data_IF_642897882554
#
_entry.id   IF_642897882554
#
_cell.length_a   1.000
_cell.length_b   1.000
_cell.length_c   1.000
_cell.angle_alpha   90.00
_cell.angle_beta   90.00
_cell.angle_gamma   90.00
#
_symmetry.space_group_name_H-M   'P 1'
#
loop_
_entity.id
_entity.type
_entity.pdbx_description
1 polymer ?
#
# COMPACT_ATOMS: atom_id res chain seq x y z
N UNK A 1 5.35 1.04 -7.90
CA UNK A 1 4.67 0.80 -6.30
C UNK A 1 5.41 1.68 -5.91
N UNK A 2 4.93 2.44 -4.84
CA UNK A 2 5.32 3.63 -4.09
C UNK A 2 6.21 3.18 -2.84
N UNK A 3 6.85 3.37 -1.99
CA UNK A 3 7.55 2.79 -1.13
C UNK A 3 7.33 3.01 0.31
N UNK A 4 7.20 5.10 0.24
CA UNK A 4 6.31 5.58 1.26
C UNK A 4 5.57 6.44 1.18
N UNK A 5 4.71 6.94 1.77
CA UNK A 5 4.03 8.24 1.91
C UNK A 5 4.29 9.04 3.18
N UNK A 6 3.83 10.60 3.11
CA UNK A 6 4.30 11.40 3.45
C UNK A 6 2.89 11.78 3.83
N UNK A 7 2.60 11.61 5.57
CA UNK A 7 1.03 12.02 6.01
C UNK A 7 1.42 12.86 7.22
N UNK A 8 0.72 13.33 7.07
CA UNK A 8 1.16 14.66 8.15
C UNK A 8 0.34 14.73 9.85
N UNK A 9 0.85 14.84 10.86
CA UNK A 9 0.25 14.90 11.73
C UNK A 9 -1.33 15.94 11.54
N UNK A 10 -1.46 17.40 10.96
CA UNK A 10 -2.33 18.09 10.43
C UNK A 10 -3.69 17.16 9.95
N UNK A 11 -3.27 15.91 9.67
CA UNK A 11 -4.44 15.06 9.48
C UNK A 11 -5.53 14.96 10.37
N UNK A 12 -5.02 14.81 11.76
CA UNK A 12 -5.96 15.11 12.91
C UNK A 12 -6.23 16.66 13.10
N UNK A 13 -5.55 17.16 12.96
CA UNK A 13 -5.85 18.58 14.49
C UNK A 13 -5.98 19.55 12.65
N UNK A 14 -6.02 19.36 11.76
CA UNK A 14 -6.27 20.41 10.75
C UNK A 14 -7.94 20.26 10.31
N UNK A 15 -8.52 21.39 9.89
CA UNK A 15 -9.71 21.79 9.22
C UNK A 15 -10.38 20.88 8.92
N UNK A 16 -9.78 19.90 7.58
CA UNK A 16 -10.37 18.98 7.09
C UNK A 16 -10.65 17.91 7.47
N UNK A 17 -9.43 17.44 8.73
CA UNK A 17 -9.61 16.33 9.55
C UNK A 17 -10.37 16.21 10.66
N UNK A 18 -10.91 17.51 10.82
CA UNK A 18 -12.20 17.59 12.05
C UNK A 18 -12.84 17.67 11.37
N UNK A 19 -13.02 17.79 9.80
CA UNK A 19 -14.34 18.08 9.46
C UNK A 19 -14.76 15.91 8.82
N UNK A 20 -13.55 15.29 8.37
CA UNK A 20 -13.83 13.94 8.35
C UNK A 20 -14.09 13.45 9.96
N UNK A 21 -13.56 13.95 11.07
CA UNK A 21 -13.99 13.12 11.81
C UNK A 21 -15.44 13.52 12.90
N UNK A 22 -16.28 14.47 12.16
CA UNK A 22 -17.41 14.98 12.16
C UNK A 22 -18.29 14.19 11.53
N UNK A 23 -17.97 14.28 10.25
CA UNK A 23 -18.48 13.12 9.30
C UNK A 23 -18.78 11.62 9.56
N UNK A 24 -17.72 11.25 10.37
CA UNK A 24 -17.58 9.47 10.92
C UNK A 24 -16.51 8.82 10.89
N UNK A 25 -15.85 7.65 12.05
CA UNK A 25 -14.90 7.03 11.79
C UNK A 25 -14.36 6.43 10.39
N UNK A 26 -15.88 6.33 9.74
CA UNK A 26 -14.94 5.32 8.23
C UNK A 26 -14.81 6.15 7.23
N UNK A 27 -15.09 7.71 7.77
CA UNK A 27 -14.69 9.09 6.56
C UNK A 27 -13.28 9.30 6.70
N UNK A 28 -12.42 8.90 8.61
CA UNK A 28 -11.60 9.26 8.55
C UNK A 28 -10.77 8.03 8.26
N UNK A 29 -11.59 6.70 8.23
CA UNK A 29 -10.02 5.46 7.82
C UNK A 29 -9.98 5.43 5.88
N UNK A 30 -11.56 5.71 5.54
CA UNK A 30 -11.24 6.02 4.00
C UNK A 30 -10.13 6.99 3.78
N UNK A 31 -10.38 8.23 3.97
CA UNK A 31 -9.35 9.10 3.85
C UNK A 31 -7.63 8.74 4.45
N UNK A 32 -7.75 8.20 5.63
CA UNK A 32 -6.14 7.93 5.74
C UNK A 32 -5.83 6.44 4.37
N UNK A 33 -6.47 5.92 4.40
CA UNK A 33 -6.21 4.61 3.27
C UNK A 33 -6.19 5.18 1.47
N UNK A 34 -6.94 6.22 1.50
CA UNK A 34 -6.79 6.88 0.24
C UNK A 34 -5.31 7.16 0.48
N UNK A 35 -4.84 7.95 1.45
CA UNK A 35 -3.12 8.62 1.39
C UNK A 35 -1.81 7.81 1.47
N UNK A 36 -2.58 6.09 1.55
CA UNK A 36 -1.42 4.99 2.05
C UNK A 36 -1.74 4.11 1.50
N UNK A 37 -2.91 4.14 0.58
CA UNK A 37 -3.20 3.05 -0.54
C UNK A 37 -1.74 2.56 -1.55
N UNK A 38 -1.76 0.92 -1.89
CA UNK A 38 -0.64 -0.04 -2.12
C UNK A 38 -0.80 0.67 -3.79
N UNK A 39 -1.81 1.48 -4.09
CA UNK A 39 -2.19 1.86 -5.57
C UNK A 39 -2.10 3.09 -5.78
N UNK A 40 -1.86 4.15 -4.31
CA UNK A 40 -1.89 5.14 -4.78
C UNK A 40 -0.46 5.64 -5.60
N UNK A 41 -0.42 7.02 -6.17
CA UNK A 41 0.86 7.68 -7.54
C UNK A 41 0.67 8.93 -6.13
N UNK A 42 2.41 9.59 -6.65
CA UNK A 42 2.63 10.73 -6.16
C UNK A 42 1.86 11.89 -6.27
N UNK A 43 0.75 11.57 -7.48
CA UNK A 43 -0.58 12.72 -7.30
C UNK A 43 -1.61 12.92 -6.86
N UNK A 44 -1.88 11.59 -6.02
CA UNK A 44 -3.21 11.65 -5.91
C UNK A 44 -4.11 11.15 -6.11
N UNK A 45 -3.76 10.52 -7.84
CA UNK A 45 -5.11 10.92 -9.34
C UNK A 45 -4.92 9.45 -9.75
N UNK A 46 -5.43 8.50 -8.97
CA UNK A 46 -5.40 6.91 -9.43
C UNK A 46 -6.83 5.78 -9.27
N UNK A 47 -6.63 4.82 -10.08
CA UNK A 47 -7.21 3.94 -10.25
C UNK A 47 -7.65 3.03 -8.41
N UNK A 48 -8.98 3.30 -8.36
CA UNK A 48 -9.34 2.43 -6.70
C UNK A 48 -11.22 2.33 -7.11
N UNK A 49 -11.51 1.01 -7.05
CA UNK A 49 -12.54 0.44 -7.08
C UNK A 49 -12.99 0.28 -5.48
N UNK A 50 -14.08 1.04 -5.55
CA UNK A 50 -14.61 0.54 -4.53
C UNK A 50 -14.23 -0.91 -3.68
N UNK A 51 -14.36 -1.85 -4.53
CA UNK A 51 -14.31 -3.32 -3.76
C UNK A 51 -12.65 -3.39 -3.27
N UNK A 52 -11.59 -2.59 -4.06
CA UNK A 52 -10.23 -2.48 -3.05
C UNK A 52 -10.68 -2.09 -1.78
N UNK A 53 -11.44 -0.17 -1.82
CA UNK A 53 -11.20 0.17 -0.36
C UNK A 53 -12.04 -0.83 0.43
N UNK A 54 -13.25 -1.47 0.40
CA UNK A 54 -14.04 -1.85 0.95
C UNK A 54 -13.09 -3.69 1.58
N UNK A 55 -12.12 -4.11 0.91
CA UNK A 55 -11.31 -5.21 1.07
C UNK A 55 -10.36 -5.03 1.79
N UNK A 56 -9.94 -3.88 1.56
CA UNK A 56 -8.30 -3.56 2.10
C UNK A 56 -8.47 -2.71 3.19
N UNK A 57 -9.80 -1.94 3.66
CA UNK A 57 -10.14 -1.12 5.04
C UNK A 57 -10.79 -1.99 6.02
N UNK A 58 -11.56 -3.33 5.53
CA UNK A 58 -12.25 -4.39 6.40
C UNK A 58 -13.85 -3.35 6.47
N UNK A 59 -14.10 -2.51 6.19
CA UNK A 59 -15.70 -1.91 6.57
C UNK A 59 -16.52 -2.58 5.32
N UNK A 60 -16.54 -3.14 4.67
CA UNK A 60 -17.35 -3.91 3.75
C UNK A 60 -17.84 -2.66 2.86
N UNK A 61 -18.35 -3.06 1.85
CA UNK A 61 -19.24 -2.31 0.70
C UNK A 61 -19.48 -0.75 0.91
N UNK A 62 -20.68 -1.29 1.42
CA UNK A 62 -21.67 -0.43 2.28
C UNK A 62 -20.65 1.10 3.75
N UNK A 63 -19.99 0.22 4.05
CA UNK A 63 -19.02 1.38 4.34
C UNK A 63 -17.84 2.09 3.94
N UNK A 64 -17.50 1.77 2.83
CA UNK A 64 -16.41 1.52 2.08
C UNK A 64 -17.56 3.09 1.11
N UNK A 65 -18.12 2.43 0.66
CA UNK A 65 -19.20 3.64 0.06
C UNK A 65 -19.29 4.60 0.73
N UNK A 66 -19.58 4.52 1.61
CA UNK A 66 -20.64 5.58 2.65
C UNK A 66 -19.38 6.54 2.88
N UNK A 67 -17.87 5.99 4.00
CA UNK A 67 -16.95 6.81 4.05
C UNK A 67 -16.68 7.58 2.93
N UNK A 68 -16.20 6.92 1.76
CA UNK A 68 -15.83 7.56 0.66
C UNK A 68 -16.71 8.75 0.15
N UNK A 69 -17.83 8.53 -0.35
CA UNK A 69 -18.96 9.89 -0.38
C UNK A 69 -18.87 10.95 0.96
N UNK A 70 -18.67 10.53 2.25
CA UNK A 70 -17.85 11.50 3.44
C UNK A 70 -17.11 12.08 3.20
N UNK A 71 -15.75 11.48 2.69
CA UNK A 71 -14.97 12.28 2.24
C UNK A 71 -15.19 12.81 1.17
N UNK A 72 -15.43 13.01 0.25
CA UNK A 72 -16.19 13.25 -0.92
C UNK A 72 -16.54 14.82 -0.38
N UNK A 73 -17.54 14.85 0.60
CA UNK A 73 -18.25 16.13 0.83
C UNK A 73 -17.38 16.58 1.81
N UNK A 74 -16.80 16.31 2.73
CA UNK A 74 -15.50 17.13 3.11
C UNK A 74 -14.84 17.52 2.59
N UNK A 75 -14.72 17.16 1.10
CA UNK A 75 -13.91 18.06 0.40
C UNK A 75 -12.67 17.55 0.12
N UNK A 76 -12.31 16.34 1.12
CA UNK A 76 -11.11 15.63 0.75
C UNK A 76 -10.68 14.90 -0.33
N UNK A 77 -11.56 14.29 -0.85
CA UNK A 77 -11.01 14.02 -2.26
C UNK A 77 -12.47 13.64 -3.67
N UNK A 78 -12.07 13.66 -4.70
CA UNK A 78 -13.17 13.42 -5.65
C UNK A 78 -13.16 12.23 -6.32
N UNK A 79 -14.30 11.28 -6.94
CA UNK A 79 -14.47 10.00 -7.46
C UNK A 79 -15.42 9.97 -8.64
N UNK A 80 -14.68 9.54 -9.64
CA UNK A 80 -15.18 9.49 -10.88
C UNK A 80 -15.74 7.58 -10.98
N UNK A 81 -17.09 7.87 -10.58
CA UNK A 81 -17.53 5.94 -10.70
C UNK A 81 -17.69 5.65 -11.89
N UNK A 82 -17.72 6.09 -13.10
CA UNK A 82 -17.55 5.53 -14.40
C UNK A 82 -16.45 5.09 -14.30
N UNK A 83 -15.13 5.84 -14.44
CA UNK A 83 -13.56 5.09 -14.31
C UNK A 83 -13.03 4.68 -13.32
N UNK A 84 -14.05 4.30 -12.36
CA UNK A 84 -13.32 4.39 -10.67
C UNK A 84 -12.41 4.73 -10.53
N UNK A 85 -11.84 5.97 -10.99
CA UNK A 85 -10.69 7.14 -10.60
C UNK A 85 -11.20 7.86 -9.28
N UNK A 86 -10.20 7.54 -8.34
CA UNK A 86 -9.68 8.70 -6.78
C UNK A 86 -9.49 10.44 -7.47
N UNK A 87 -9.09 11.02 -6.91
CA UNK A 87 -8.28 12.57 -7.06
C UNK A 87 -8.77 12.47 -5.50
N UNK A 88 -7.80 12.77 -4.53
CA UNK A 88 -7.18 12.92 -3.79
C UNK A 88 -6.73 14.37 -3.67
N UNK A 89 -6.95 15.40 -2.86
CA UNK A 89 -6.91 17.18 -3.27
C UNK A 89 -5.84 17.17 -2.48
N UNK A 90 -4.96 18.04 -3.01
CA UNK A 90 -3.94 18.50 -2.42
C UNK A 90 -2.66 17.54 -2.38
N UNK A 91 -3.10 16.17 -2.67
CA UNK A 91 -1.99 15.20 -2.77
C UNK A 91 -0.87 15.46 -2.82
N UNK A 92 -0.81 15.93 -4.13
CA UNK A 92 0.54 16.03 -5.52
C UNK A 92 0.92 17.25 -4.32
N UNK A 93 0.99 18.48 -3.83
CA UNK A 93 1.42 19.25 -2.96
C UNK A 93 2.49 18.61 -2.16
N UNK A 94 1.89 17.91 -0.98
CA UNK A 94 2.30 17.32 -0.04
C UNK A 94 3.50 16.51 -0.09
N UNK A 95 3.21 15.36 -1.51
CA UNK A 95 4.33 14.51 -1.66
C UNK A 95 5.36 15.04 -2.54
N UNK A 96 5.09 15.62 -3.52
CA UNK A 96 6.09 16.04 -4.08
C UNK A 96 6.46 17.83 -4.21
N UNK A 97 5.77 18.41 -3.77
CA UNK A 97 5.99 19.84 -2.60
C UNK A 97 4.97 20.95 -3.04
N UNK A 98 5.27 21.94 -2.64
CA UNK A 98 3.97 23.35 -2.60
C UNK A 98 3.98 23.47 -4.23
N UNK A 99 5.15 24.13 -4.63
CA UNK A 99 5.76 24.86 -5.73
C UNK A 99 7.45 24.29 -5.97
N UNK A 100 7.84 23.93 -7.58
CA UNK A 100 8.54 23.35 -8.17
C UNK A 100 9.77 24.49 -8.82
N UNK A 101 10.58 25.24 -8.71
CA UNK A 101 11.60 25.48 -9.48
C UNK A 101 11.55 24.90 -10.91
N UNK A 102 11.52 26.08 -11.69
CA UNK A 102 12.19 25.32 -13.70
C UNK A 102 13.12 24.60 -13.56
N UNK A 103 12.99 23.38 -14.33
CA UNK A 103 14.36 22.66 -14.39
C UNK A 103 14.09 21.77 -12.84
N UNK A 104 13.70 21.43 -11.77
CA UNK A 104 13.45 20.69 -10.89
C UNK A 104 13.20 18.93 -11.99
N UNK A 105 13.66 18.29 -11.79
CA UNK A 105 13.81 16.60 -12.11
C UNK A 105 12.10 16.08 -11.63
N UNK A 106 11.89 16.94 -10.31
CA UNK A 106 10.23 16.26 -9.67
C UNK A 106 8.92 16.53 -11.12
N UNK A 107 9.37 18.04 -11.70
CA UNK A 107 8.70 18.18 -12.64
C UNK A 107 8.17 17.32 -13.73
N UNK A 108 9.42 16.81 -14.31
CA UNK A 108 9.67 15.91 -15.31
C UNK A 108 8.64 14.45 -14.83
N UNK A 109 8.87 13.99 -13.39
CA UNK A 109 8.32 12.98 -12.71
C UNK A 109 6.50 12.88 -13.03
N UNK A 110 6.21 14.46 -12.54
CA UNK A 110 4.91 14.98 -12.37
C UNK A 110 4.32 14.91 -14.00
N UNK A 111 4.77 15.59 -14.47
CA UNK A 111 4.60 15.47 -16.18
C UNK A 111 4.26 14.14 -16.68
N UNK A 112 5.50 13.14 -16.50
CA UNK A 112 4.94 12.03 -17.22
C UNK A 112 4.01 11.12 -16.49
N UNK A 113 4.43 10.91 -15.16
CA UNK A 113 3.01 10.24 -14.35
C UNK A 113 1.61 11.17 -14.99
N UNK A 114 1.31 12.14 -14.78
CA UNK A 114 0.40 12.84 -15.46
C UNK A 114 -0.56 12.09 -16.79
N UNK A 115 0.91 11.89 -17.60
CA UNK A 115 0.59 12.15 -18.59
C UNK A 115 0.04 10.65 -19.49
N UNK A 116 0.97 9.61 -18.40
CA UNK A 116 0.21 7.96 -18.32
C UNK A 116 -0.94 7.81 -18.01
N UNK A 117 -1.78 8.68 -17.32
CA UNK A 117 -3.28 8.95 -16.23
C UNK A 117 -4.26 8.04 -17.88
N UNK A 118 -4.83 6.96 -17.48
CA UNK A 118 -6.12 6.81 -18.52
C UNK A 118 -6.94 7.91 -18.40
N UNK A 119 -7.37 7.95 -19.06
CA UNK A 119 -9.31 9.40 -19.63
C UNK A 119 -9.94 9.43 -18.05
N UNK A 120 -10.12 10.07 -17.17
CA UNK A 120 -10.77 10.04 -16.44
C UNK A 120 -11.45 11.99 -16.12
N UNK A 121 -12.65 12.06 -15.29
CA UNK A 121 -12.47 13.36 -14.84
C UNK A 121 -12.03 14.24 -14.65
N UNK A 122 -10.80 14.11 -13.84
CA UNK A 122 -10.41 15.47 -13.36
C UNK A 122 -8.70 15.37 -14.18
N UNK A 123 -8.51 14.78 -14.78
CA UNK A 123 -7.35 15.53 -15.59
C UNK A 123 -7.03 17.03 -16.18
N UNK A 124 -8.42 17.69 -16.38
CA UNK A 124 -8.32 18.78 -16.62
C UNK A 124 -8.31 19.89 -15.75
N UNK A 125 -8.95 19.39 -14.81
CA UNK A 125 -9.02 20.34 -12.95
C UNK A 125 -7.79 19.98 -12.10
N UNK A 126 -7.33 18.47 -12.52
CA UNK A 126 -5.96 18.60 -11.80
C UNK A 126 -4.82 19.68 -12.64
N UNK A 127 -4.60 19.79 -14.04
CA UNK A 127 -3.98 20.86 -14.48
C UNK A 127 -4.00 22.19 -14.28
N UNK A 128 -5.26 22.94 -14.09
CA UNK A 128 -5.63 23.83 -13.67
C UNK A 128 -5.23 24.52 -12.52
N UNK A 129 -5.29 23.18 -11.71
CA UNK A 129 -4.80 23.48 -10.21
C UNK A 129 -3.08 23.59 -9.74
N UNK A 130 -2.36 22.94 -10.73
CA UNK A 130 -0.87 22.46 -10.72
C UNK A 130 -0.14 22.99 -12.11
N UNK A 131 -0.27 23.43 -13.20
CA UNK A 131 0.01 23.78 -14.18
C UNK A 131 1.10 24.85 -13.75
N UNK A 132 1.22 25.80 -12.83
CA UNK A 132 2.14 26.95 -12.26
C UNK A 132 2.75 26.38 -11.81
N UNK A 133 2.66 25.43 -10.29
CA UNK A 133 3.23 24.80 -9.28
C UNK A 133 4.35 23.76 -10.26
N UNK A 134 3.98 22.94 -11.05
CA UNK A 134 4.91 21.81 -11.40
C UNK A 134 4.76 21.69 -13.27
N UNK A 135 4.66 23.25 -13.60
CA UNK A 135 5.21 23.77 -15.14
C UNK A 135 4.57 22.66 -16.07
N UNK A 136 3.70 21.99 -15.60
CA UNK A 136 2.53 21.42 -16.65
C UNK A 136 2.70 22.43 -17.70
N UNK A 137 2.60 21.74 -19.11
CA UNK A 137 2.55 21.94 -20.63
C UNK A 137 1.31 21.54 -21.21
N UNK A 138 1.01 20.78 -21.23
CA UNK A 138 0.19 19.78 -21.37
C UNK A 138 -1.32 19.75 -20.97
N UNK A 139 -1.93 20.78 -21.57
CA UNK A 139 -3.70 20.23 -20.75
C UNK A 139 -4.01 18.75 -21.55
N UNK A 140 -4.89 17.98 -20.74
CA UNK A 140 -5.83 16.62 -20.71
C UNK A 140 -6.92 16.92 -21.06
N UNK A 141 -7.86 17.56 -21.72
CA UNK A 141 -9.24 18.01 -21.85
C UNK A 141 -10.54 16.25 -21.35
N UNK A 142 -10.97 16.15 -20.81
CA UNK A 142 -12.40 15.11 -20.88
C UNK A 142 -13.38 15.28 -21.78
N UNK A 143 -13.62 14.42 -22.94
CA UNK A 143 -14.55 14.64 -23.81
C UNK A 143 -16.00 14.55 -23.00
N UNK A 144 -15.95 14.09 -21.54
CA UNK A 144 -16.90 13.96 -21.00
C UNK A 144 -17.16 14.98 -20.24
N UNK A 145 -17.13 15.85 -20.14
CA UNK A 145 -17.22 17.03 -18.89
C UNK A 145 -17.50 18.23 -20.15
N UNK A 146 -17.94 17.92 -21.23
CA UNK A 146 -18.24 19.10 -22.24
C UNK A 146 -20.10 18.56 -22.06
N UNK A 147 -20.23 17.53 -21.81
CA UNK A 147 -22.04 16.81 -20.95
C UNK A 147 -22.60 17.19 -20.35
N UNK A 148 -21.90 16.86 -18.90
CA UNK A 148 -22.17 16.92 -17.57
C UNK A 148 -21.46 17.61 -16.59
N UNK A 149 -21.96 18.62 -16.50
CA UNK A 149 -21.33 19.58 -15.31
C UNK A 149 -20.87 18.91 -14.18
N UNK A 150 -20.08 19.13 -13.12
CA UNK A 150 -19.66 18.81 -12.08
C UNK A 150 -20.54 17.97 -11.01
N UNK A 151 -21.62 18.37 -11.35
CA UNK A 151 -22.93 18.10 -10.56
C UNK A 151 -23.32 15.97 -10.82
N UNK A 152 -22.86 15.37 -12.18
CA UNK A 152 -22.94 14.21 -12.13
C UNK A 152 -22.75 13.46 -11.19
N UNK A 153 -21.05 13.96 -10.59
CA UNK A 153 -20.26 12.93 -9.40
C UNK A 153 -21.11 13.40 -7.66
N UNK A 154 -22.37 14.08 -7.91
CA UNK A 154 -22.84 14.59 -7.11
C UNK A 154 -24.85 13.65 -6.91
N UNK A 155 -24.78 13.43 -8.31
CA UNK A 155 -26.35 13.13 -8.55
C UNK A 155 -25.91 11.50 -8.35
N UNK A 156 -24.91 10.59 -8.85
CA UNK A 156 -25.55 9.61 -8.98
C UNK A 156 -25.70 8.52 -7.49
N UNK A 157 -24.71 9.41 -6.30
CA UNK A 157 -25.17 8.66 -4.98
C UNK A 157 -26.01 8.93 -4.25
N UNK A 158 -26.88 10.40 -5.17
CA UNK A 158 -28.23 10.50 -4.30
C UNK A 158 -29.64 10.00 -4.45
N UNK A 159 -29.89 9.32 -5.88
CA UNK A 159 -30.12 8.78 -6.66
C UNK A 159 -30.46 6.53 -5.82
N UNK A 160 -29.38 6.51 -6.20
CA UNK A 160 -29.10 4.96 -5.26
C UNK A 160 -30.14 5.08 -3.97
N UNK A 161 -29.38 6.01 -2.79
CA UNK A 161 -29.56 6.05 -1.67
C UNK A 161 -30.95 6.04 -1.81
N UNK A 162 -32.18 6.90 -2.51
CA UNK A 162 -33.53 7.23 -2.52
C UNK A 162 -33.86 5.85 -2.67
N UNK A 163 -33.62 5.04 -3.70
CA UNK A 163 -34.11 3.74 -3.98
C UNK A 163 -33.48 2.53 -2.92
N UNK A 164 -32.73 2.37 -2.58
CA UNK A 164 -32.03 1.44 -1.70
C UNK A 164 -32.89 1.91 0.13
N UNK A 165 -33.26 3.08 0.36
CA UNK A 165 -33.66 3.29 1.74
C UNK A 165 -35.63 2.96 1.24
N UNK A 166 -35.91 3.65 0.12
CA UNK A 166 -37.42 3.21 0.06
C UNK A 166 -37.40 1.82 0.16
N UNK A 167 -36.48 1.00 -0.59
CA UNK A 167 -36.59 -0.61 -0.33
C UNK A 167 -36.23 -1.31 1.19
N UNK A 168 -35.63 -1.05 2.03
CA UNK A 168 -35.59 -1.00 3.00
C UNK A 168 -36.84 -0.81 3.80
N UNK A 169 -37.46 0.18 3.94
CA UNK A 169 -38.60 0.66 4.44
C UNK A 169 -39.69 -0.36 3.87
N UNK A 170 -39.68 -0.34 2.66
CA UNK A 170 -41.15 -1.31 2.29
C UNK A 170 -40.91 -3.22 2.56
N UNK A 171 -39.68 -3.44 3.27
CA UNK A 171 -39.65 -4.65 3.61
C UNK A 171 -39.41 -4.63 5.18
N UNK A 172 -39.73 -4.10 5.89
CA UNK A 172 -39.81 -3.53 7.30
C UNK A 172 -41.44 -3.54 7.40
N UNK A 173 -42.28 -2.80 6.48
CA UNK A 173 -43.29 -2.71 6.12
C UNK A 173 -44.71 -4.34 5.73
N UNK A 174 -43.40 -4.74 4.66
CA UNK A 174 -44.01 -6.13 4.65
C UNK A 174 -44.10 -7.16 5.64
N UNK A 175 -42.72 -6.93 6.35
CA UNK A 175 -42.57 -7.98 7.90
C UNK A 175 -43.59 -7.52 8.68
N UNK A 176 -44.09 -6.39 9.04
CA UNK A 176 -45.05 -6.51 9.97
C UNK A 176 -46.83 -6.41 9.61
N UNK A 177 -46.69 -6.80 8.65
CA UNK A 177 -48.25 -6.86 8.20
C UNK A 177 -48.75 -8.66 8.25
N UNK A 178 -47.65 -9.24 8.19
CA UNK A 178 -48.04 -10.88 8.47
C UNK A 178 -48.42 -11.03 9.77
N UNK A 179 -48.84 -10.76 10.63
CA UNK A 179 -49.42 -11.45 11.96
C UNK A 179 -51.09 -10.38 12.05
N UNK A 180 -51.52 -11.14 11.65
CA UNK A 180 -52.98 -10.79 12.63
C UNK A 180 -54.21 -11.37 11.46
N UNK A 181 -55.20 -12.26 12.12
CA UNK A 181 -56.39 -12.51 12.57
C UNK A 181 -56.64 -13.84 12.99
N UNK A 182 -57.55 -14.52 13.49
CA UNK A 182 -58.18 -13.62 14.29
C UNK A 182 -58.92 -14.71 15.26
N UNK A 183 -59.96 -14.10 16.57
CA UNK A 183 -61.33 -15.34 16.89
C UNK A 183 -61.80 -14.31 18.24
N UNK A 184 -62.69 -13.17 17.88
CA UNK A 184 -63.96 -13.51 18.87
C UNK A 184 -64.42 -13.87 20.05
N UNK A 185 -65.47 -12.72 20.51
CA UNK A 185 -66.13 -12.32 21.28
C UNK A 185 -66.58 -13.03 22.71
N UNK A 186 -66.77 -12.08 23.58
CA UNK A 186 -68.30 -11.44 24.57
C UNK A 186 -67.75 -10.54 25.43
N UNK A 187 -69.01 -9.95 26.10
CA UNK A 187 -69.66 -9.20 26.95
C UNK A 187 -69.16 -8.96 28.20
N UNK A 188 -69.12 -7.61 28.89
CA UNK A 188 -70.42 -6.92 29.87
C UNK A 188 -69.79 -7.00 31.55
N UNK A 189 -70.18 -6.13 31.89
CA UNK A 189 -69.35 -6.35 33.57
C UNK A 189 -68.91 -5.56 34.37
N UNK A 190 -69.91 -4.67 34.68
CA UNK A 190 -69.75 -3.99 35.59
C UNK A 190 -68.63 -2.58 36.51
N UNK A 191 -69.31 -1.51 36.80
CA UNK A 191 -68.74 -0.50 37.93
C UNK A 191 -68.37 -0.99 39.21
N UNK A 192 -67.31 -0.11 39.81
CA UNK A 192 -67.24 0.97 40.78
C UNK A 192 -65.69 1.39 41.30
N UNK A 193 -65.66 3.19 41.58
CA UNK A 193 -65.08 3.67 42.05
C UNK A 193 -64.15 3.62 43.21
N UNK A 194 -63.55 4.15 43.41
CA UNK A 194 -62.62 4.97 44.59
C UNK A 194 -61.41 5.61 44.17
N UNK A 195 -61.02 6.67 44.36
CA UNK A 195 -59.40 7.64 44.18
C UNK A 195 -59.95 8.28 45.70
N UNK A 196 -58.28 8.81 46.12
CA UNK A 196 -57.02 8.65 45.41
C UNK A 196 -55.99 8.97 46.62
N UNK A 197 -54.64 8.32 45.96
CA UNK A 197 -53.77 8.55 47.04
C UNK A 197 -52.17 8.81 46.05
N UNK A 198 -51.32 9.69 45.43
CA UNK A 198 -50.21 9.66 45.06
C UNK A 198 -49.56 10.76 46.11
N UNK A 199 -48.33 10.72 46.61
CA UNK A 199 -47.44 10.62 45.35
C UNK A 199 -46.07 10.18 46.28
N UNK A 200 -44.87 9.78 45.27
CA UNK A 200 -44.46 9.59 44.47
C UNK A 200 -43.22 8.47 44.78
N UNK A 201 -42.70 8.76 43.40
CA UNK A 201 -40.93 7.29 43.36
C UNK A 201 -41.17 6.62 42.78
N UNK A 202 -41.04 6.02 41.39
CA UNK A 202 -40.66 5.58 40.51
C UNK A 202 -39.82 4.21 40.95
N UNK A 203 -40.15 3.05 40.71
CA UNK A 203 -39.70 1.92 40.37
C UNK A 203 -39.22 1.59 39.22
N UNK A 204 -38.89 0.83 37.85
CA UNK A 204 -38.40 -0.60 38.76
C UNK A 204 -36.93 -1.13 37.82
N UNK A 205 -36.24 -2.36 38.12
CA UNK A 205 -36.51 -3.97 38.23
C UNK A 205 -36.88 -3.94 36.71
N UNK A 206 -36.03 -4.61 35.96
CA UNK A 206 -36.01 -6.24 36.29
C UNK A 206 -35.22 -7.29 35.68
N UNK A 207 -34.72 -8.27 36.30
CA UNK A 207 -34.18 -9.22 36.02
C UNK A 207 -34.96 -10.73 34.95
N UNK A 208 -34.19 -11.05 34.52
CA UNK A 208 -33.65 -12.19 34.82
C UNK A 208 -35.18 -13.17 34.46
N UNK A 209 -35.40 -14.47 33.73
CA UNK A 209 -35.89 -16.17 34.18
C UNK A 209 -35.63 -16.54 32.93
N UNK A 210 -35.00 -17.48 32.37
CA UNK A 210 -35.10 -18.99 32.17
C UNK A 210 -36.05 -19.22 31.30
N UNK A 211 -35.66 -20.61 30.42
CA UNK A 211 -36.06 -22.08 29.99
C UNK A 211 -36.86 -22.34 29.46
N UNK A 212 -36.91 -23.66 27.77
CA UNK A 212 -36.30 -24.74 28.22
C UNK A 212 -35.97 -25.13 26.31
N UNK A 213 -34.70 -25.96 26.77
CA UNK A 213 -34.90 -27.51 25.52
C UNK A 213 -35.24 -27.35 24.40
N UNK A 214 -34.28 -28.08 23.88
CA UNK A 214 -34.04 -29.93 22.70
C UNK A 214 -34.63 -29.65 21.45
N UNK A 215 -33.79 -30.17 20.25
CA UNK A 215 -33.88 -31.25 19.67
C UNK A 215 -32.60 -31.54 19.44
N UNK A 216 -31.68 -32.84 19.62
CA UNK A 216 -30.18 -33.58 19.14
C UNK A 216 -30.26 -34.04 17.67
N UNK A 217 -29.67 -33.80 16.81
CA UNK A 217 -29.34 -34.67 15.41
C UNK A 217 -27.81 -34.43 15.44
N UNK A 218 -27.00 -35.82 16.33
CA UNK A 218 -25.53 -36.18 15.42
C UNK A 218 -25.68 -36.87 14.46
N UNK A 219 -25.07 -36.84 13.52
CA UNK A 219 -24.28 -38.24 12.67
C UNK A 219 -22.70 -37.81 12.92
N UNK A 220 -22.26 -39.03 13.67
CA UNK A 220 -20.74 -38.94 13.46
C UNK A 220 -20.80 -40.24 12.75
N UNK A 221 -19.38 -40.04 12.24
CA UNK A 221 -18.90 -41.25 11.66
C UNK A 221 -17.10 -40.81 11.27
N UNK A 222 -16.44 -41.47 12.64
CA UNK A 222 -15.34 -41.64 12.48
C UNK A 222 -14.45 -42.18 11.29
N UNK A 223 -12.94 -41.71 11.74
CA UNK A 223 -11.85 -41.50 11.17
C UNK A 223 -11.53 -43.27 10.91
N UNK A 224 -10.96 -43.21 9.66
CA UNK A 224 -10.26 -44.58 9.29
C UNK A 224 -9.31 -44.27 8.43
N UNK A 225 -8.02 -44.30 8.66
CA UNK A 225 -6.29 -43.79 8.11
C UNK A 225 -6.26 -44.74 6.99
N UNK A 226 -5.23 -44.06 6.08
CA UNK A 226 -4.26 -44.10 5.46
C UNK A 226 -4.97 -44.82 3.99
N UNK A 227 -3.88 -44.03 2.86
CA UNK A 227 -2.54 -43.53 3.06
C UNK A 227 -2.75 -42.39 1.96
N UNK A 228 -1.96 -41.29 1.79
CA UNK A 228 -1.57 -40.08 1.32
C UNK A 228 -1.11 -40.65 -0.19
N UNK A 229 -2.00 -40.76 -1.36
CA UNK A 229 -1.52 -40.49 -3.02
C UNK A 229 -1.54 -39.22 -3.50
N UNK A 230 0.22 -39.21 -3.09
CA UNK A 230 0.86 -38.15 -3.39
C UNK A 230 0.88 -38.02 -5.13
N UNK A 231 -0.12 -37.24 -6.18
CA UNK A 231 0.29 -37.14 -7.29
C UNK A 231 1.62 -36.01 -7.29
N UNK A 232 2.00 -36.90 -7.33
CA UNK A 232 4.00 -36.04 -7.67
C UNK A 232 3.95 -35.59 -8.95
N UNK A 233 3.84 -34.14 -9.01
CA UNK A 233 4.26 -33.65 -10.15
C UNK A 233 5.78 -33.71 -9.94
N UNK A 234 6.36 -34.72 -10.60
CA UNK A 234 8.09 -34.75 -10.96
C UNK A 234 8.33 -33.27 -11.52
N UNK A 235 9.20 -33.00 -10.42
CA UNK A 235 10.57 -31.98 -10.95
C UNK A 235 11.37 -32.86 -12.00
N UNK A 236 11.22 -32.17 -13.24
CA UNK A 236 12.66 -32.20 -13.77
C UNK A 236 13.60 -31.53 -13.79
N UNK A 237 14.46 -32.29 -12.84
CA UNK A 237 16.27 -31.63 -12.41
C UNK A 237 16.99 -31.88 -14.15
N UNK A 238 17.11 -30.86 -14.40
CA UNK A 238 18.05 -30.80 -15.39
C UNK A 238 17.63 -29.28 -15.74
N UNK A 239 17.92 -28.13 -16.15
CA UNK A 239 18.95 -27.42 -16.75
C UNK A 239 19.87 -27.07 -16.20
N UNK A 240 21.53 -27.36 -15.14
CA UNK A 240 22.04 -26.41 -14.40
C UNK A 240 23.61 -25.39 -15.70
N UNK A 241 22.96 -25.59 -17.14
CA UNK A 241 24.03 -26.27 -18.23
C UNK A 241 23.35 -24.87 -18.97
N UNK A 242 22.55 -24.55 -18.94
CA UNK A 242 22.09 -23.48 -20.20
C UNK A 242 22.71 -21.92 -19.92
N UNK A 243 23.00 -21.38 -18.65
CA UNK A 243 23.20 -20.13 -18.71
C UNK A 243 24.80 -20.26 -18.61
N UNK A 244 25.72 -21.35 -18.97
CA UNK A 244 27.34 -21.87 -19.00
C UNK A 244 27.59 -21.06 -20.19
N UNK A 245 26.47 -20.91 -21.43
CA UNK A 245 26.75 -20.67 -22.99
C UNK A 245 26.90 -19.84 -23.54
N UNK A 246 26.77 -19.11 -22.51
CA UNK A 246 26.50 -17.30 -23.11
C UNK A 246 28.08 -16.28 -23.41
N UNK A 247 29.05 -17.09 -23.14
CA UNK A 247 30.35 -16.68 -23.38
C UNK A 247 31.16 -17.23 -23.87
N UNK A 248 30.80 -18.34 -24.96
CA UNK A 248 31.63 -18.58 -26.20
C UNK A 248 31.56 -18.46 -27.21
N UNK A 249 30.77 -17.45 -27.33
CA UNK A 249 31.03 -16.76 -28.87
C UNK A 249 31.99 -15.78 -29.53
N UNK A 250 33.01 -15.87 -30.25
CA UNK A 250 34.03 -15.42 -30.56
C UNK A 250 33.47 -14.84 -31.63
N UNK A 251 33.15 -13.71 -32.02
CA UNK A 251 32.99 -12.73 -32.96
C UNK A 251 34.18 -13.19 -33.85
N UNK A 252 33.43 -14.11 -35.09
CA UNK A 252 34.61 -13.92 -36.23
C UNK A 252 34.80 -11.98 -36.51
N UNK A 253 35.42 -11.72 -37.52
CA UNK A 253 36.07 -10.49 -37.84
C UNK A 253 35.70 -10.26 -38.56
N UNK A 254 35.09 -8.48 -38.37
CA UNK A 254 34.20 -7.37 -39.35
C UNK A 254 35.23 -6.38 -39.05
N UNK A 255 35.81 -5.91 -38.83
CA UNK A 255 37.15 -5.12 -39.17
C UNK A 255 36.88 -3.70 -38.48
N UNK A 256 36.90 -3.12 -37.21
CA UNK A 256 37.16 -1.93 -36.48
C UNK A 256 37.82 -2.02 -35.01
N UNK A 257 39.26 -1.81 -34.90
CA UNK A 257 40.12 -2.32 -33.53
C UNK A 257 40.01 -1.73 -32.87
N UNK A 258 38.72 -2.12 -31.39
CA UNK A 258 38.37 -0.88 -29.85
C UNK A 258 39.70 -2.09 -29.53
N UNK A 259 40.74 -1.41 -28.75
CA UNK A 259 41.84 -1.56 -28.54
C UNK A 259 41.49 -3.12 -27.34
N UNK A 260 41.52 -3.76 -27.14
CA UNK A 260 41.12 -5.06 -25.78
C UNK A 260 42.56 -4.50 -25.07
N UNK A 261 41.18 -3.92 -23.83
CA UNK A 261 42.46 -3.66 -22.47
C UNK A 261 42.70 -4.78 -21.81
N UNK A 262 44.06 -5.45 -22.21
CA UNK A 262 44.22 -6.73 -21.18
C UNK A 262 44.47 -5.61 -19.43
N UNK A 263 43.53 -6.66 -18.65
CA UNK A 263 43.70 -6.38 -17.58
C UNK A 263 44.72 -7.45 -16.46
N UNK A 264 45.32 -6.83 -15.49
CA UNK A 264 46.13 -7.66 -14.92
C UNK A 264 45.52 -8.73 -13.94
N UNK A 265 45.93 -10.14 -14.08
CA UNK A 265 45.28 -11.38 -12.96
C UNK A 265 44.70 -11.14 -11.51
N UNK A 266 45.07 -9.97 -10.79
CA UNK A 266 44.80 -9.31 -9.60
C UNK A 266 43.72 -8.48 -10.39
N UNK A 267 43.39 -7.50 -10.66
CA UNK A 267 42.21 -7.54 -11.06
C UNK A 267 41.15 -7.78 -11.49
N UNK A 268 41.50 -8.97 -12.42
CA UNK A 268 40.29 -10.01 -12.47
C UNK A 268 39.81 -11.07 -12.01
N UNK A 269 40.67 -11.43 -10.77
CA UNK A 269 40.47 -11.78 -9.40
C UNK A 269 39.13 -10.67 -8.97
N UNK A 270 39.50 -9.87 -8.82
CA UNK A 270 38.98 -8.17 -7.57
C UNK A 270 37.56 -8.17 -8.28
N UNK A 271 37.39 -8.01 -10.16
CA UNK A 271 36.25 -8.02 -10.63
C UNK A 271 35.23 -9.61 -10.42
N UNK A 272 36.09 -10.37 -10.76
CA UNK A 272 35.58 -11.96 -10.01
C UNK A 272 34.55 -11.86 -8.99
N UNK A 273 35.30 -11.85 -8.21
CA UNK A 273 34.66 -11.17 -6.58
C UNK A 273 33.71 -10.65 -6.20
N UNK A 274 33.77 -9.11 -7.48
CA UNK A 274 33.14 -8.61 -6.98
C UNK A 274 31.55 -8.66 -7.19
N UNK A 275 30.69 -8.19 -6.10
CA UNK A 275 29.37 -8.38 -6.27
C UNK A 275 28.20 -7.62 -7.29
N UNK A 276 27.55 -8.85 -7.96
CA UNK A 276 26.75 -8.73 -9.45
C UNK A 276 25.74 -7.69 -8.87
N UNK A 277 25.66 -6.32 -9.47
CA UNK A 277 24.72 -5.37 -9.18
C UNK A 277 23.63 -5.85 -10.92
N UNK A 278 22.21 -5.05 -10.30
CA UNK A 278 21.14 -4.42 -11.34
C UNK A 278 22.01 -3.02 -12.04
N UNK A 279 21.72 -3.17 -13.07
CA UNK A 279 22.15 -2.48 -14.33
C UNK A 279 23.90 -1.69 -14.22
N UNK A 280 23.86 -0.62 -14.92
CA UNK A 280 25.30 -0.42 -15.38
C UNK A 280 26.17 -0.65 -14.38
N UNK A 281 27.58 -1.20 -14.48
CA UNK A 281 28.75 -1.60 -14.10
C UNK A 281 30.21 -1.29 -14.78
N UNK A 282 30.21 -0.23 -15.26
CA UNK A 282 31.80 -0.67 -16.34
C UNK A 282 33.09 -0.92 -15.51
N UNK A 283 33.32 -2.09 -17.04
CA UNK A 283 34.76 -2.58 -15.64
C UNK A 283 35.70 -1.92 -16.43
N UNK A 284 35.72 -1.06 -17.25
CA UNK A 284 36.89 0.01 -17.84
C UNK A 284 36.85 0.84 -16.66
N UNK A 285 35.98 1.60 -16.57
CA UNK A 285 35.96 2.52 -15.21
C UNK A 285 36.41 2.43 -14.10
N UNK A 286 36.08 1.05 -13.48
CA UNK A 286 36.15 0.72 -12.42
C UNK A 286 37.81 0.58 -12.21
N UNK A 287 38.69 -0.36 -13.24
CA UNK A 287 39.65 -0.50 -13.46
C UNK A 287 40.91 1.01 -13.39
N UNK A 288 40.42 1.82 -14.05
CA UNK A 288 40.84 3.25 -13.78
C UNK A 288 40.92 3.94 -12.39
N UNK A 289 39.62 3.56 -12.02
CA UNK A 289 39.57 4.16 -9.94
C UNK A 289 40.69 3.00 -9.26
N UNK A 290 40.92 2.01 -9.67
CA UNK A 290 41.15 0.94 -9.09
C UNK A 290 43.10 1.52 -9.02
N UNK A 291 43.53 1.41 -9.88
CA UNK A 291 44.55 1.94 -10.67
C UNK A 291 44.85 2.96 -9.91
N UNK A 292 44.19 3.78 -9.61
CA UNK A 292 44.31 5.21 -8.82
C UNK A 292 44.83 4.77 -7.60
N UNK A 293 44.15 3.86 -7.13
CA UNK A 293 44.50 3.56 -5.15
C UNK A 293 45.66 2.56 -5.44
N UNK A 294 46.13 2.04 -6.49
CA UNK A 294 47.45 1.59 -6.51
C UNK A 294 48.60 2.72 -6.40
N UNK A 295 48.69 3.60 -7.21
CA UNK A 295 49.22 4.45 -7.23
C UNK A 295 49.25 5.25 -5.91
N UNK A 296 48.51 5.59 -5.45
CA UNK A 296 48.26 5.88 -3.58
C UNK A 296 49.07 5.02 -2.47
N UNK A 297 49.59 3.57 -3.37
CA UNK A 297 50.52 2.90 -2.59
C UNK A 297 49.56 1.22 -2.15
N UNK A 298 48.15 1.77 -1.97
CA UNK A 298 47.17 1.09 -1.51
C UNK A 298 47.49 -0.73 -2.12
N UNK A 299 47.71 -1.55 -1.54
CA UNK A 299 47.84 -3.00 -1.80
C UNK A 299 46.84 -3.70 -2.69
N UNK A 300 46.88 -4.17 -3.64
CA UNK A 300 45.74 -5.07 -4.35
C UNK A 300 44.73 -5.66 -2.92
N UNK A 301 45.56 -6.73 -2.21
CA UNK A 301 45.03 -7.34 -1.64
C UNK A 301 44.40 -6.31 -0.78
N UNK A 302 44.03 -5.44 0.24
CA UNK A 302 43.60 -4.96 0.69
C UNK A 302 41.85 -4.24 -0.19
N UNK A 303 42.35 -4.05 -1.20
CA UNK A 303 40.85 -3.59 -2.18
C UNK A 303 40.11 -5.35 -2.19
N UNK A 304 40.55 -6.04 -2.69
CA UNK A 304 40.47 -7.55 -2.67
C UNK A 304 39.56 -7.99 -1.31
N UNK A 305 40.42 -7.83 -0.52
CA UNK A 305 39.20 -8.22 1.31
C UNK A 305 37.88 -7.01 1.16
N UNK A 306 38.49 -5.40 1.07
CA UNK A 306 37.74 -4.99 1.00
C UNK A 306 36.49 -5.20 0.37
N UNK A 307 36.63 -5.64 -1.07
CA UNK A 307 35.05 -6.64 -2.14
C UNK A 307 35.16 -8.19 -0.72
N UNK A 308 35.58 -8.73 -0.29
CA UNK A 308 34.97 -9.84 0.16
C UNK A 308 34.09 -9.51 1.07
N UNK A 309 34.62 -8.35 1.88
CA UNK A 309 33.67 -8.02 3.32
C UNK A 309 32.74 -7.42 3.12
N UNK A 310 32.56 -6.71 1.41
CA UNK A 310 31.38 -6.04 0.82
C UNK A 310 30.53 -7.11 0.18
N UNK A 311 30.79 -8.12 -0.18
CA UNK A 311 30.00 -9.20 -0.70
C UNK A 311 29.72 -10.00 0.50
N UNK A 312 30.50 -9.79 1.43
CA UNK A 312 29.31 -10.85 3.11
C UNK A 312 28.63 -10.03 3.05
N UNK A 313 28.63 -8.38 3.35
CA UNK A 313 27.92 -7.55 3.81
C UNK A 313 26.17 -7.91 3.09
N UNK A 314 26.39 -7.81 1.54
CA UNK A 314 25.28 -7.81 1.04
C UNK A 314 24.30 -9.54 0.73
N UNK A 315 25.22 -9.81 0.85
CA UNK A 315 24.61 -10.85 1.41
C UNK A 315 23.86 -11.42 2.41
N UNK A 316 24.29 -11.12 3.83
CA UNK A 316 23.73 -10.51 5.04
C UNK A 316 22.45 -10.05 4.97
N UNK A 317 22.36 -8.90 3.98
CA UNK A 317 21.51 -7.96 4.12
C UNK A 317 20.25 -8.41 3.21
N UNK A 318 20.11 -9.50 2.46
CA UNK A 318 19.62 -9.54 1.17
C UNK A 318 19.59 -8.43 0.44
N UNK A 319 20.67 -7.93 -0.10
CA UNK A 319 20.83 -7.02 -1.16
C UNK A 319 21.77 -7.11 -2.58
N UNK A 320 22.15 -8.34 -2.22
CA UNK A 320 23.17 -9.13 -3.63
C UNK A 320 22.40 -9.00 -5.18
N UNK A 321 22.88 -8.44 -5.89
CA UNK A 321 22.06 -8.59 -7.16
C UNK A 321 20.89 -7.57 -7.19
N UNK A 322 21.26 -6.68 -6.22
CA UNK A 322 19.87 -5.85 -6.85
C UNK A 322 21.25 -4.28 -7.39
N UNK A 323 20.12 -3.04 -7.51
CA UNK A 323 20.21 -2.42 -8.43
C UNK A 323 21.28 -1.07 -6.99
N UNK A 324 21.12 -1.20 -5.88
CA UNK A 324 21.92 -0.96 -4.73
C UNK A 324 23.52 -1.51 -4.24
N UNK A 325 23.79 -2.49 -5.26
CA UNK A 325 24.77 -2.69 -5.29
C UNK A 325 25.48 -1.69 -5.73
N UNK A 326 26.54 -1.27 -5.26
CA UNK A 326 27.81 0.27 -5.76
C UNK A 326 28.20 -0.23 -6.47
N UNK A 327 28.73 0.91 -7.29
CA UNK A 327 29.20 0.79 -8.86
C UNK A 327 30.43 0.41 -8.52
N UNK A 328 31.50 -0.41 -9.11
CA UNK A 328 33.08 -0.49 -8.90
C UNK A 328 33.63 0.87 -9.19
N UNK A 329 33.16 1.58 -9.67
CA UNK A 329 34.00 2.99 -9.93
C UNK A 329 34.11 3.48 -8.67
N UNK A 330 33.07 3.89 -8.06
CA UNK A 330 32.53 4.43 -6.94
C UNK A 330 33.22 3.61 -5.76
N UNK A 331 33.28 2.32 -5.88
CA UNK A 331 33.75 1.50 -4.46
C UNK A 331 35.16 1.25 -4.40
N UNK A 332 36.05 1.78 -5.59
CA UNK A 332 37.49 1.70 -5.72
C UNK A 332 37.79 3.37 -6.14
N UNK A 333 36.80 4.01 -5.71
CA UNK A 333 36.68 5.77 -6.39
C UNK A 333 37.93 6.41 -4.95
N UNK A 334 37.52 7.63 -4.86
CA UNK A 334 38.72 8.46 -3.70
C UNK A 334 38.58 8.55 -2.57
N UNK A 335 36.73 8.05 -2.15
CA UNK A 335 36.36 7.85 -0.87
C UNK A 335 36.59 6.43 -0.07
N UNK A 336 37.71 5.87 -1.25
CA UNK A 336 38.19 4.06 -0.69
C UNK A 336 36.87 3.24 0.36
N UNK A 337 35.80 2.85 -0.37
CA UNK A 337 34.41 2.67 0.06
C UNK A 337 35.03 0.82 -0.15
N UNK A 338 36.14 0.39 -0.26
CA UNK A 338 36.87 -0.72 0.23
C UNK A 338 37.46 -0.89 1.77
N UNK A 339 37.63 0.36 2.27
CA UNK A 339 38.41 0.44 3.87
C UNK A 339 37.23 0.14 4.77
N UNK A 340 35.99 0.44 4.51
CA UNK A 340 35.03 0.35 5.40
C UNK A 340 34.82 -0.71 5.59
N UNK A 341 34.32 -0.91 6.99
CA UNK A 341 34.35 -2.35 7.89
C UNK A 341 33.38 -3.38 7.45
N UNK A 342 32.42 -2.99 6.87
CA UNK A 342 31.03 -3.39 6.42
C UNK A 342 30.87 -4.80 7.57
N UNK A 343 30.33 -4.33 8.64
CA UNK A 343 29.95 -4.86 9.17
C UNK A 343 28.97 -5.70 9.48
N UNK A 344 28.56 -7.20 9.42
CA UNK A 344 26.94 -7.86 9.50
C UNK A 344 26.22 -7.22 10.36
N UNK A 345 25.30 -7.13 10.37
CA UNK A 345 23.94 -7.18 11.45
C UNK A 345 24.01 -7.91 12.32
N UNK A 346 24.28 -7.66 13.53
CA UNK A 346 24.39 -9.16 14.96
C UNK A 346 22.59 -9.37 14.64
N UNK A 347 22.69 -10.66 14.71
CA UNK A 347 21.83 -11.73 14.49
C UNK A 347 20.82 -11.44 15.55
N UNK A 348 19.81 -10.43 15.12
CA UNK A 348 18.75 -9.71 15.88
C UNK A 348 17.84 -8.59 15.38
N UNK A 349 18.15 -8.21 14.30
CA UNK A 349 17.69 -6.89 13.56
C UNK A 349 17.29 -7.58 12.36
N UNK A 350 16.68 -8.56 11.88
CA UNK A 350 16.09 -8.73 10.54
C UNK A 350 15.50 -6.99 10.29
N UNK A 351 16.58 -6.83 9.11
CA UNK A 351 16.27 -4.96 9.03
C UNK A 351 14.83 -4.74 7.91
N UNK A 352 14.18 -5.86 7.84
CA UNK A 352 12.89 -6.42 7.67
C UNK A 352 12.26 -5.86 8.85
N UNK A 353 11.80 -4.23 9.02
CA UNK A 353 10.87 -4.01 10.04
C UNK A 353 9.29 -4.45 8.85
N UNK A 354 9.07 -5.59 9.26
CA UNK A 354 7.46 -6.01 8.64
C UNK A 354 6.93 -5.10 9.70
N UNK A 355 6.23 -3.25 8.73
CA UNK A 355 5.70 -2.65 9.81
C UNK A 355 4.61 -2.88 10.11
N UNK A 356 4.28 -4.47 9.59
CA UNK A 356 2.81 -5.34 10.15
C UNK A 356 3.53 -6.37 11.27
N UNK A 357 4.79 -6.48 11.39
CA UNK A 357 5.13 -7.27 12.55
C UNK A 357 4.99 -5.97 14.14
N UNK A 358 4.22 -6.86 14.54
CA UNK A 358 3.62 -6.26 16.39
C UNK A 358 4.75 -7.32 16.92
N UNK A 359 5.86 -6.69 17.59
CA UNK A 359 6.69 -7.98 18.57
C UNK A 359 5.72 -7.96 19.88
N UNK A 360 6.09 -9.64 20.22
CA UNK A 360 5.22 -10.00 21.42
C UNK A 360 5.96 -9.02 22.12
N UNK A 361 4.74 -8.53 23.40
CA UNK A 361 5.47 -7.53 24.44
C UNK A 361 5.97 -8.29 25.33
N UNK A 362 7.33 -8.01 25.26
CA UNK A 362 8.13 -8.23 26.55
C UNK A 362 7.60 -8.57 27.63
N UNK A 363 7.75 -9.72 27.64
CA UNK A 363 7.23 -10.19 29.92
C UNK A 363 7.97 -9.87 30.82
N UNK A 364 9.28 -9.71 30.44
CA UNK A 364 10.34 -9.36 31.16
C UNK A 364 9.89 -8.27 32.35
N UNK A 365 9.76 -8.02 33.31
CA UNK A 365 10.00 -6.78 34.12
C UNK A 365 11.05 -6.09 34.67
N UNK A 366 11.25 -4.82 34.20
CA UNK A 366 12.81 -4.86 34.46
C UNK A 366 13.12 -4.66 36.13
N UNK A 367 14.35 -5.49 36.53
CA UNK A 367 15.13 -4.98 37.76
C UNK A 367 14.63 -3.77 38.51
N UNK A 368 13.80 -3.65 39.05
CA UNK A 368 13.54 -2.60 40.16
C UNK A 368 12.28 -2.25 39.77
N UNK A 369 11.17 -2.61 38.66
CA UNK A 369 9.57 -2.50 38.96
C UNK A 369 9.02 -3.51 39.71
N UNK A 370 9.33 -3.50 41.10
CA UNK A 370 8.32 -4.56 41.88
C UNK A 370 7.25 -3.24 42.44
N UNK A 371 6.10 -3.00 42.20
CA UNK A 371 5.09 -2.22 43.35
C UNK A 371 4.27 -3.27 43.85
#
# INVERSE_FOLDING_TARGET
>A
MRDYAKVSPRFWLGETGRELRKAGAEAQVVAFYLMTSPHANMLGLYYLPVLYLAHETGLGLEGASKGLKRAVEAGFCSYDHDAEMVWVHEMAAWQVGETLKPGDNRCAGVRNEYASLPENAFLSVFYDRYKTDFHLDVRRNNSRNSVRGFEGAFKGLRSQEQEQEQEKEQEQDKNTMVHGKKNTTNQAGDVQTVNPGQPAGTTPEADSAYALKADSGAVQQVMTARPKQSHQLQQPEADSAIQREADRVVPENTGLSVGRVDYPDVFEQVWREYPLRAGANPKKSAFSAWKARLREGVPPETMLDGVRRYARYLAATGKAGTEFVQRATTFFGPDRNFENPWLLPVSGTNNQRCVNHISEPDTEIPPGFRG
#
